data_IF_949316271220
#
_entry.id   IF_949316271220
#
_cell.length_a   1.000
_cell.length_b   1.000
_cell.length_c   1.000
_cell.angle_alpha   90.00
_cell.angle_beta   90.00
_cell.angle_gamma   90.00
#
_symmetry.space_group_name_H-M   'P 1'
#
loop_
_entity.id
_entity.type
_entity.pdbx_description
1 polymer ?
#
# COMPACT_ATOMS: atom_id res chain seq x y z
N UNK A 1 4.18 34.99 40.07
CA UNK A 1 4.93 34.70 38.47
C UNK A 1 4.24 33.46 38.08
N UNK A 2 3.98 34.07 37.28
CA UNK A 2 3.21 32.34 36.63
C UNK A 2 3.87 31.27 36.61
N UNK A 3 3.50 30.48 36.94
CA UNK A 3 4.08 28.83 36.65
C UNK A 3 3.47 28.72 35.24
N UNK A 4 4.19 28.32 34.14
CA UNK A 4 3.77 28.27 32.87
C UNK A 4 2.73 26.57 32.50
N UNK A 5 1.81 26.37 32.78
CA UNK A 5 1.04 25.32 32.47
C UNK A 5 1.86 24.48 30.99
N UNK A 6 2.91 23.79 30.75
CA UNK A 6 3.03 23.10 29.53
C UNK A 6 2.21 21.92 29.21
N UNK A 7 1.08 22.39 28.74
CA UNK A 7 -0.01 21.31 28.06
C UNK A 7 1.06 20.37 27.27
N UNK A 8 0.89 19.23 27.79
CA UNK A 8 1.52 18.47 27.95
C UNK A 8 0.46 17.97 26.73
N UNK A 9 1.17 17.79 25.18
CA UNK A 9 0.29 17.07 24.13
C UNK A 9 0.77 15.74 24.68
N UNK A 10 -0.73 14.73 24.80
CA UNK A 10 -0.53 13.24 25.00
C UNK A 10 -0.15 12.79 23.90
N UNK A 11 0.96 12.83 23.52
CA UNK A 11 1.46 12.50 22.36
C UNK A 11 1.50 10.76 22.30
N UNK A 12 0.74 10.35 22.17
CA UNK A 12 0.37 8.89 21.44
C UNK A 12 1.71 8.08 20.57
N UNK A 13 2.42 7.81 21.41
CA UNK A 13 3.42 7.39 20.81
C UNK A 13 3.78 6.21 19.39
N UNK A 14 2.39 6.11 19.91
CA UNK A 14 1.89 4.33 18.57
C UNK A 14 1.55 4.99 17.41
N UNK A 15 0.73 6.38 17.45
CA UNK A 15 0.11 7.14 16.74
C UNK A 15 1.26 7.55 15.39
N UNK A 16 1.76 8.75 17.00
CA UNK A 16 3.04 9.57 16.32
C UNK A 16 4.40 8.77 15.08
N UNK A 17 4.48 7.07 15.38
CA UNK A 17 5.73 5.90 14.92
C UNK A 17 5.10 5.81 13.95
N UNK A 18 3.68 4.76 13.86
CA UNK A 18 3.39 4.45 12.58
C UNK A 18 2.98 5.46 11.82
N UNK A 19 2.36 6.80 12.16
CA UNK A 19 2.09 7.65 10.71
C UNK A 19 3.57 8.27 10.22
N UNK A 20 4.16 8.46 11.03
CA UNK A 20 5.90 9.33 10.65
C UNK A 20 6.32 7.96 9.50
N UNK A 21 5.92 6.89 9.63
CA UNK A 21 6.76 5.95 8.23
C UNK A 21 5.57 5.84 7.66
N UNK A 22 4.62 5.79 7.77
CA UNK A 22 3.19 5.49 6.80
C UNK A 22 3.37 6.69 5.99
N UNK A 23 3.81 8.03 6.43
CA UNK A 23 3.63 8.94 5.79
C UNK A 23 4.38 8.78 4.60
N UNK A 24 5.85 8.03 5.10
CA UNK A 24 7.22 8.52 4.92
C UNK A 24 7.32 7.57 3.60
N UNK A 25 6.73 6.52 3.76
CA UNK A 25 6.35 4.96 2.67
C UNK A 25 5.38 5.78 1.73
N UNK A 26 4.53 6.21 1.97
CA UNK A 26 3.36 6.79 0.95
C UNK A 26 4.13 7.46 0.15
N UNK A 27 4.84 9.04 0.40
CA UNK A 27 5.46 9.20 -0.23
C UNK A 27 6.51 8.71 -1.15
N UNK A 28 7.12 7.64 -0.49
CA UNK A 28 8.10 7.24 -1.35
C UNK A 28 7.35 6.20 -2.52
N UNK A 29 6.74 5.39 -2.22
CA UNK A 29 5.65 4.94 -2.80
C UNK A 29 4.98 5.58 -4.29
N UNK A 30 4.58 7.81 -4.28
CA UNK A 30 4.60 8.22 -5.03
C UNK A 30 5.17 8.41 -5.93
N UNK A 31 6.72 8.90 -5.20
CA UNK A 31 8.21 9.09 -5.83
C UNK A 31 7.96 7.98 -6.90
N UNK A 32 8.18 6.64 -6.70
CA UNK A 32 8.45 5.40 -7.39
C UNK A 32 7.67 5.33 -8.05
N UNK A 33 6.24 5.65 -8.27
CA UNK A 33 4.87 5.74 -9.09
C UNK A 33 5.43 6.91 -10.22
N UNK A 34 5.44 8.38 -10.09
CA UNK A 34 5.88 9.17 -10.67
C UNK A 34 7.40 8.81 -11.66
N UNK A 35 8.52 8.62 -11.23
CA UNK A 35 9.39 8.16 -11.85
C UNK A 35 9.30 6.74 -12.79
N UNK A 36 8.67 5.63 -12.67
CA UNK A 36 8.15 4.74 -13.24
C UNK A 36 7.20 5.11 -14.58
N UNK A 37 6.19 6.59 -14.02
CA UNK A 37 5.48 7.33 -14.74
C UNK A 37 6.54 7.86 -15.76
N UNK A 38 7.01 8.88 -15.47
CA UNK A 38 8.44 9.46 -16.35
C UNK A 38 9.06 8.45 -17.69
N UNK A 39 9.69 7.41 -16.75
CA UNK A 39 10.23 6.45 -17.93
C UNK A 39 9.43 5.33 -18.53
N UNK A 40 8.03 6.30 -18.76
CA UNK A 40 7.19 5.42 -20.17
C UNK A 40 6.58 3.79 -19.47
N UNK A 41 6.83 3.70 -18.32
CA UNK A 41 6.78 2.18 -17.85
C UNK A 41 4.95 2.22 -17.01
N UNK A 42 4.62 1.35 -17.28
CA UNK A 42 3.38 0.95 -16.59
C UNK A 42 3.63 1.09 -15.22
N UNK A 43 3.39 2.25 -14.20
CA UNK A 43 3.39 2.07 -12.72
C UNK A 43 2.58 1.74 -11.92
N UNK A 44 1.50 1.70 -12.48
CA UNK A 44 0.25 0.59 -11.90
C UNK A 44 0.78 -0.22 -11.76
N UNK A 45 1.19 -1.77 -12.50
CA UNK A 45 2.24 -2.52 -12.32
C UNK A 45 3.46 -2.88 -11.48
N UNK A 46 4.15 -1.98 -12.07
CA UNK A 46 5.89 -1.92 -11.14
C UNK A 46 5.96 -1.40 -9.86
N UNK A 47 4.67 -0.41 -9.21
CA UNK A 47 4.04 -0.08 -7.84
C UNK A 47 3.75 -1.25 -7.09
N UNK A 48 3.05 -2.13 -7.84
CA UNK A 48 2.53 -3.73 -7.22
C UNK A 48 3.61 -4.72 -6.43
N UNK A 49 4.90 -4.83 -7.41
CA UNK A 49 6.29 -5.13 -7.26
C UNK A 49 6.87 -4.52 -6.61
N UNK A 50 7.26 -3.25 -6.43
CA UNK A 50 7.76 -2.52 -5.31
C UNK A 50 6.92 -2.24 -3.82
N UNK A 51 5.68 -2.82 -3.93
CA UNK A 51 5.06 -2.77 -2.49
C UNK A 51 5.28 -4.09 -1.86
N UNK A 52 5.89 -4.92 -2.26
CA UNK A 52 6.45 -6.18 -1.56
C UNK A 52 7.99 -5.72 -0.72
N UNK A 53 8.23 -4.78 -1.03
CA UNK A 53 9.57 -4.47 -0.49
C UNK A 53 9.72 -3.64 0.20
N UNK A 54 8.80 -2.75 0.03
CA UNK A 54 8.21 -1.18 0.48
C UNK A 54 7.65 -1.90 2.41
N UNK A 55 6.60 -2.27 2.37
CA UNK A 55 5.98 -2.47 3.01
C UNK A 55 6.96 -3.29 4.05
N UNK A 56 7.24 -4.50 4.08
CA UNK A 56 8.20 -5.08 5.13
C UNK A 56 9.10 -4.28 5.88
N UNK A 57 9.96 -3.48 4.71
CA UNK A 57 10.96 -2.42 5.21
C UNK A 57 10.40 -1.32 6.08
N UNK A 58 9.57 -0.66 6.04
CA UNK A 58 8.91 0.18 7.04
C UNK A 58 7.65 -0.25 7.93
N UNK A 59 7.37 -1.16 7.34
CA UNK A 59 6.67 -2.00 9.42
C UNK A 59 7.79 -2.42 9.77
N UNK A 60 8.97 -2.86 9.54
CA UNK A 60 10.44 -3.41 10.48
C UNK A 60 10.99 -2.04 11.09
N UNK A 61 11.04 -0.88 10.66
CA UNK A 61 11.33 0.39 10.76
C UNK A 61 10.61 1.02 11.90
N UNK A 62 9.28 0.38 11.54
CA UNK A 62 8.21 1.24 12.85
C UNK A 62 8.48 0.42 13.52
N UNK A 63 8.16 -0.69 13.84
CA UNK A 63 8.79 -2.05 15.09
C UNK A 63 9.60 -1.75 15.71
N UNK A 64 10.92 -1.51 15.08
CA UNK A 64 11.86 -1.25 15.44
C UNK A 64 12.17 0.16 16.26
N UNK A 65 11.85 1.01 16.06
CA UNK A 65 11.82 2.49 16.63
C UNK A 65 10.57 2.21 17.54
N UNK A 66 9.53 1.51 17.67
CA UNK A 66 8.66 2.00 18.80
C UNK A 66 9.13 1.24 19.77
N UNK A 67 9.89 0.03 19.73
CA UNK A 67 10.43 -1.37 20.71
C UNK A 67 11.41 -0.29 21.32
N UNK A 68 12.47 -0.22 20.02
CA UNK A 68 13.71 0.49 21.02
C UNK A 68 13.48 2.22 21.70
N UNK A 69 12.62 2.99 21.03
CA UNK A 69 12.52 4.30 21.94
C UNK A 69 11.26 4.40 22.81
N UNK A 70 10.42 4.16 22.37
CA UNK A 70 8.73 3.67 23.27
C UNK A 70 8.69 3.13 24.24
N UNK A 71 9.42 1.34 24.08
CA UNK A 71 9.05 0.56 24.70
C UNK A 71 10.32 -0.02 25.74
N UNK A 72 11.38 0.80 25.75
CA UNK A 72 12.41 0.17 26.97
C UNK A 72 13.03 -1.05 25.89
N UNK A 73 12.80 -1.67 24.77
CA UNK A 73 13.35 -2.81 24.36
C UNK A 73 12.16 -4.00 24.51
N UNK A 74 11.25 -3.85 24.67
CA UNK A 74 10.40 -4.74 25.29
C UNK A 74 9.25 -4.49 23.99
N UNK A 75 8.32 -5.43 23.60
CA UNK A 75 7.68 -5.12 22.28
C UNK A 75 6.21 -6.60 22.38
N UNK A 76 5.00 -6.14 22.85
CA UNK A 76 3.99 -6.82 22.76
C UNK A 76 3.58 -7.35 21.69
N UNK A 77 3.16 -8.24 21.50
CA UNK A 77 2.37 -8.53 19.89
C UNK A 77 0.99 -7.57 19.37
N UNK A 78 0.45 -7.32 20.64
CA UNK A 78 -0.67 -6.27 20.57
C UNK A 78 0.02 -4.94 20.18
N UNK A 79 0.94 -4.20 20.84
CA UNK A 79 1.63 -3.50 20.44
C UNK A 79 1.84 -3.13 18.74
N UNK A 80 2.76 -4.35 18.66
CA UNK A 80 3.41 -4.44 17.21
C UNK A 80 2.54 -4.15 16.33
N UNK A 81 0.93 -5.33 16.11
CA UNK A 81 -0.02 -4.93 15.27
C UNK A 81 -0.98 -3.29 15.42
N UNK A 82 -0.85 -2.91 16.48
CA UNK A 82 -1.54 -1.79 16.68
C UNK A 82 -0.59 -0.48 15.92
N UNK A 83 0.90 -0.55 16.20
CA UNK A 83 1.94 0.12 15.76
C UNK A 83 2.01 0.21 14.01
N UNK A 84 1.66 -0.97 13.48
CA UNK A 84 2.40 -0.89 12.28
C UNK A 84 0.78 -1.14 10.80
N UNK A 85 -0.30 -1.23 11.98
CA UNK A 85 -1.76 -0.83 11.55
C UNK A 85 -1.75 0.16 11.04
N UNK A 86 -1.63 1.12 12.02
CA UNK A 86 -1.16 2.77 11.92
C UNK A 86 -0.36 2.84 10.51
N UNK A 87 0.88 2.40 10.49
CA UNK A 87 1.79 2.61 9.20
C UNK A 87 1.16 2.00 8.22
N UNK A 88 1.28 0.87 7.67
CA UNK A 88 1.01 0.27 6.23
C UNK A 88 -0.41 0.94 6.34
N UNK A 89 -1.24 1.41 6.53
CA UNK A 89 -2.69 2.02 6.45
C UNK A 89 -2.59 3.29 6.04
N UNK A 90 -1.78 4.22 6.55
CA UNK A 90 -1.17 4.99 6.29
C UNK A 90 -0.76 5.33 4.68
N UNK A 91 -0.01 4.14 4.65
CA UNK A 91 0.94 4.49 3.44
C UNK A 91 0.13 3.96 2.56
N UNK A 92 -0.67 2.96 2.72
CA UNK A 92 -1.49 2.79 1.94
C UNK A 92 -3.08 3.52 1.67
N UNK A 93 -3.22 4.48 2.44
CA UNK A 93 -4.06 5.21 2.27
C UNK A 93 -3.20 6.64 1.07
N UNK A 94 -2.16 6.99 1.61
CA UNK A 94 -1.78 7.74 0.62
C UNK A 94 -1.36 7.44 -0.32
N UNK A 95 -1.23 6.42 -0.61
CA UNK A 95 -0.85 5.81 -2.21
C UNK A 95 -1.66 5.57 -2.79
N UNK A 96 -3.48 5.09 -2.44
CA UNK A 96 -4.48 5.24 -3.23
C UNK A 96 -5.32 6.36 -3.67
N UNK A 97 -4.99 7.29 -2.34
CA UNK A 97 -5.03 8.67 -2.97
C UNK A 97 -4.96 9.26 -3.80
N UNK A 98 -3.36 8.96 -4.31
CA UNK A 98 -2.37 9.82 -5.31
C UNK A 98 -3.09 9.05 -6.57
N UNK A 99 -2.97 7.93 -6.60
CA UNK A 99 -3.16 7.01 -7.63
C UNK A 99 -4.63 7.06 -8.11
N UNK A 100 -6.15 7.90 -7.17
CA UNK A 100 -7.05 8.00 -7.71
C UNK A 100 -7.18 9.77 -8.46
N UNK A 101 -6.57 10.38 -7.89
CA UNK A 101 -6.28 11.84 -8.37
C UNK A 101 -5.29 11.97 -9.65
N UNK A 102 -4.24 11.19 -9.63
CA UNK A 102 -3.35 10.80 -10.81
C UNK A 102 -4.39 10.47 -11.91
N UNK A 103 -4.72 8.98 -11.84
CA UNK A 103 -5.60 8.40 -13.09
C UNK A 103 -6.46 9.52 -13.45
N UNK A 104 -7.12 10.44 -12.79
CA UNK A 104 -8.24 10.92 -12.65
C UNK A 104 -8.32 12.49 -13.70
N UNK A 105 -7.42 13.12 -13.11
CA UNK A 105 -6.76 14.26 -13.18
C UNK A 105 -5.66 14.40 -13.96
N UNK A 106 -4.23 13.56 -13.66
CA UNK A 106 -3.14 13.81 -13.94
C UNK A 106 -2.92 13.32 -15.66
N UNK A 107 -2.92 12.22 -15.73
CA UNK A 107 -3.52 11.52 -16.86
C UNK A 107 -4.38 10.17 -16.87
N UNK A 108 -4.98 10.62 -17.50
CA UNK A 108 -6.47 9.96 -17.99
C UNK A 108 -6.14 8.76 -18.95
N UNK A 109 -4.67 8.68 -20.09
CA UNK A 109 -4.52 8.11 -20.75
C UNK A 109 -3.87 7.47 -20.11
N UNK A 110 -2.99 6.70 -18.57
CA UNK A 110 -3.12 5.82 -18.37
C UNK A 110 -4.00 4.76 -17.78
N UNK A 111 -5.39 5.06 -17.68
CA UNK A 111 -6.29 4.42 -17.40
C UNK A 111 -6.10 3.07 -18.41
N UNK A 112 -6.76 4.06 -19.30
CA UNK A 112 -6.98 3.54 -21.14
C UNK A 112 -5.13 1.94 -21.23
N UNK A 113 -4.17 2.71 -20.89
CA UNK A 113 -3.09 1.71 -21.05
C UNK A 113 -2.99 0.92 -20.10
N UNK A 114 -3.30 1.22 -19.33
CA UNK A 114 -3.33 -0.19 -17.95
C UNK A 114 -4.43 -1.51 -18.60
N UNK A 115 -5.52 -0.95 -18.80
CA UNK A 115 -6.45 -1.87 -19.22
C UNK A 115 -6.18 -2.56 -20.65
N UNK A 116 -5.58 -2.07 -21.47
CA UNK A 116 -5.27 -2.58 -22.68
C UNK A 116 -4.17 -3.53 -22.41
N UNK A 117 -3.26 -3.36 -21.39
CA UNK A 117 -2.08 -3.83 -21.16
C UNK A 117 -2.87 -5.51 -20.47
N UNK A 118 -3.86 -5.15 -19.48
CA UNK A 118 -4.37 -6.02 -19.09
C UNK A 118 -5.28 -7.24 -19.63
N UNK A 119 -6.30 -6.11 -20.38
CA UNK A 119 -6.93 -7.14 -21.67
C UNK A 119 -5.45 -7.97 -22.48
N UNK A 120 -4.67 -7.55 -23.23
CA UNK A 120 -4.14 -8.15 -23.94
C UNK A 120 -3.53 -9.44 -23.00
N UNK A 121 -3.09 -9.19 -21.97
CA UNK A 121 -2.49 -10.59 -20.98
C UNK A 121 -3.66 -11.74 -21.11
N UNK A 122 -4.98 -11.64 -21.21
CA UNK A 122 -6.19 -12.54 -21.52
C UNK A 122 -6.37 -12.73 -22.72
N UNK A 123 -5.81 -11.84 -23.59
CA UNK A 123 -6.30 -12.39 -25.35
C UNK A 123 -5.38 -13.13 -25.83
N UNK A 124 -3.86 -12.95 -25.44
CA UNK A 124 -2.51 -13.17 -25.94
C UNK A 124 -2.83 -15.05 -25.91
N UNK A 125 -3.29 -15.83 -25.16
CA UNK A 125 -3.73 -16.92 -24.99
C UNK A 125 -5.07 -17.56 -24.26
N UNK A 126 -6.04 -16.95 -25.37
CA UNK A 126 -7.49 -16.80 -25.10
C UNK A 126 -8.04 -17.82 -24.27
N UNK A 127 -7.15 -19.01 -25.49
CA UNK A 127 -7.92 -20.93 -25.26
C UNK A 127 -7.46 -21.24 -23.82
N UNK A 128 -6.10 -20.85 -23.22
CA UNK A 128 -5.68 -21.47 -21.94
C UNK A 128 -6.55 -21.15 -20.69
N UNK A 129 -6.61 -19.74 -21.12
CA UNK A 129 -7.66 -19.21 -19.57
C UNK A 129 -9.23 -19.86 -20.22
N UNK A 130 -9.79 -19.95 -21.30
CA UNK A 130 -11.05 -20.37 -21.53
C UNK A 130 -10.93 -21.83 -20.92
N UNK A 131 -9.65 -22.34 -21.09
CA UNK A 131 -9.88 -24.04 -20.56
C UNK A 131 -9.66 -24.06 -19.05
N UNK A 132 -8.89 -23.13 -18.30
CA UNK A 132 -8.71 -23.23 -16.83
C UNK A 132 -10.08 -22.33 -16.16
N UNK A 133 -11.03 -21.21 -16.61
CA UNK A 133 -11.76 -20.61 -16.30
C UNK A 133 -13.07 -20.84 -16.43
N UNK A 134 -13.12 -21.53 -17.52
CA UNK A 134 -14.52 -21.67 -18.65
C UNK A 134 -15.00 -20.39 -18.88
N UNK A 135 -15.42 -20.51 -20.03
CA UNK A 135 -16.16 -19.60 -21.08
C UNK A 135 -16.50 -18.43 -20.01
N UNK A 136 -17.69 -18.69 -19.85
CA UNK A 136 -18.23 -17.61 -18.79
C UNK A 136 -17.84 -16.85 -17.90
N UNK A 137 -16.78 -17.52 -17.15
CA UNK A 137 -16.09 -17.01 -15.89
C UNK A 137 -14.84 -16.09 -17.09
N UNK A 138 -14.45 -16.69 -18.11
CA UNK A 138 -13.24 -15.88 -19.02
C UNK A 138 -14.20 -14.35 -19.91
N UNK A 139 -15.37 -14.52 -20.08
CA UNK A 139 -16.01 -13.47 -20.83
C UNK A 139 -16.04 -12.14 -19.59
N UNK A 140 -16.43 -12.50 -18.32
CA UNK A 140 -16.75 -11.94 -17.20
C UNK A 140 -15.19 -11.11 -16.65
N UNK A 141 -13.74 -11.80 -16.65
CA UNK A 141 -12.44 -10.93 -16.72
C UNK A 141 -12.26 -9.92 -17.67
N UNK A 142 -12.82 -10.54 -19.18
CA UNK A 142 -12.60 -9.48 -20.00
C UNK A 142 -13.55 -8.04 -19.62
N UNK A 143 -14.66 -8.08 -19.36
CA UNK A 143 -15.48 -6.92 -19.04
C UNK A 143 -15.45 -6.61 -17.80
N UNK A 144 -14.65 -7.15 -16.73
CA UNK A 144 -14.41 -6.33 -15.32
C UNK A 144 -12.71 -5.49 -15.49
N UNK A 145 -12.16 -5.89 -16.82
CA UNK A 145 -11.22 -5.31 -17.00
C UNK A 145 -11.43 -4.49 -18.19
N UNK A 146 -12.40 -3.91 -18.62
CA UNK A 146 -12.86 -2.80 -19.55
C UNK A 146 -13.88 -1.69 -18.75
N UNK A 147 -14.88 -2.10 -17.70
CA UNK A 147 -15.02 -1.33 -17.03
C UNK A 147 -14.33 -0.97 -15.70
N UNK A 148 -12.99 -1.76 -15.57
CA UNK A 148 -12.24 -0.72 -14.34
C UNK A 148 -11.63 0.39 -14.33
N UNK A 149 -12.12 1.44 -13.26
CA UNK A 149 -12.33 2.57 -13.10
C UNK A 149 -10.93 2.88 -12.63
N UNK A 150 -10.81 4.25 -12.34
CA UNK A 150 -9.60 4.81 -11.65
C UNK A 150 -9.95 4.64 -9.71
N UNK A 151 -11.10 4.53 -9.76
CA UNK A 151 -11.68 4.58 -8.23
C UNK A 151 -11.15 3.34 -8.16
N UNK A 152 -11.56 1.84 -8.61
CA UNK A 152 -11.75 0.60 -8.34
C UNK A 152 -9.70 0.30 -8.16
N UNK A 153 -9.45 0.71 -9.25
CA UNK A 153 -7.59 0.50 -9.47
C UNK A 153 -6.97 0.97 -7.80
N UNK A 154 -7.61 1.98 -7.18
CA UNK A 154 -7.40 3.37 -5.82
C UNK A 154 -7.62 2.16 -4.94
N UNK A 155 -9.15 1.63 -5.22
CA UNK A 155 -9.20 0.39 -4.04
C UNK A 155 -8.72 -1.04 -3.63
N UNK A 156 -7.93 -1.50 -4.89
CA UNK A 156 -7.00 -2.36 -5.26
C UNK A 156 -6.32 -2.47 -4.56
N UNK A 157 -5.37 -1.47 -4.70
CA UNK A 157 -4.00 -0.88 -4.28
C UNK A 157 -4.06 -0.93 -2.89
N UNK A 158 -5.10 -0.34 -2.19
CA UNK A 158 -5.62 0.19 -0.87
C UNK A 158 -5.65 -1.11 -0.11
N UNK A 159 -6.50 -2.28 -0.55
CA UNK A 159 -7.03 -3.49 -0.13
C UNK A 159 -5.41 -4.20 -0.27
N UNK A 160 -5.09 -4.21 -1.51
CA UNK A 160 -3.61 -5.37 -1.68
C UNK A 160 -2.87 -4.79 -0.26
N UNK A 161 -1.99 -3.90 -0.01
CA UNK A 161 -1.67 -3.35 0.80
C UNK A 161 -1.72 -3.46 2.06
N UNK A 162 -2.64 -3.19 2.63
CA UNK A 162 -4.05 -3.81 4.12
C UNK A 162 -3.47 -5.27 4.20
N UNK A 163 -3.91 -6.04 3.50
CA UNK A 163 -3.63 -7.32 3.51
C UNK A 163 -2.39 -7.75 3.74
N UNK A 164 -0.97 -7.47 2.92
CA UNK A 164 -0.31 -7.97 2.37
C UNK A 164 0.42 -7.31 4.03
N UNK A 165 0.16 -6.31 4.16
CA UNK A 165 0.79 -5.52 6.06
C UNK A 165 0.33 -6.15 6.74
N UNK A 166 -0.95 -6.52 6.80
CA UNK A 166 -1.54 -7.63 8.37
C UNK A 166 -0.75 -8.76 8.05
N UNK A 167 -0.69 -8.91 6.76
CA UNK A 167 0.46 -10.79 7.34
C UNK A 167 1.98 -10.37 7.65
N UNK A 168 2.33 -9.22 6.70
CA UNK A 168 3.80 -9.17 7.29
C UNK A 168 4.16 -8.58 8.52
N UNK A 169 3.06 -7.72 9.06
CA UNK A 169 3.21 -7.12 10.41
C UNK A 169 2.90 -8.73 11.47
N UNK A 170 2.11 -9.52 11.07
CA UNK A 170 1.94 -10.51 12.28
C UNK A 170 3.70 -11.68 12.34
N UNK A 171 4.35 -11.80 11.28
CA UNK A 171 5.59 -12.12 10.88
C UNK A 171 6.32 -11.54 11.45
N UNK A 172 6.73 -10.25 11.06
CA UNK A 172 7.55 -9.33 11.86
C UNK A 172 7.65 -8.50 13.29
N UNK A 173 6.48 -8.94 13.90
CA UNK A 173 5.85 -8.83 15.16
C UNK A 173 6.57 -9.76 16.13
N UNK A 174 6.06 -10.86 15.85
CA UNK A 174 6.61 -12.29 15.97
C UNK A 174 8.68 -12.47 16.19
N UNK A 175 8.62 -12.34 15.27
CA UNK A 175 10.27 -11.88 15.48
C UNK A 175 11.12 -10.95 16.22
N UNK A 176 10.16 -9.99 16.14
CA UNK A 176 11.08 -8.60 17.47
C UNK A 176 10.26 -8.49 18.59
N UNK A 177 9.39 -9.68 19.12
CA UNK A 177 8.72 -9.48 20.56
C UNK A 177 9.64 -10.65 21.33
N UNK A 178 9.75 -9.59 22.58
CA UNK A 178 10.54 -10.07 23.49
C UNK A 178 9.72 -9.98 24.65
#
# INVERSE_FOLDING_TARGET
MADTKEKGRKSYPWLSTGLKYGITGGVLAIVFFLVMWLLKENPLGMLRLFDFVILPVFIFFTLKEFRDYRQGGKLTYSQGMTVSFVCYTSLALISALFIFIFLTYADTGLLLRHQQENLAVLTDDSQRWIDELGQQTYDKAIEEVKRTSALDLALDDLIKKIFIGLFLTGIITLFLKK
#
